data_IF_249828162592
#
_entry.id   IF_249828162592
#
_cell.length_a   1.000
_cell.length_b   1.000
_cell.length_c   1.000
_cell.angle_alpha   90.00
_cell.angle_beta   90.00
_cell.angle_gamma   90.00
#
_symmetry.space_group_name_H-M   'P 1'
#
loop_
_entity.id
_entity.type
_entity.pdbx_description
1 polymer ?
#
# COMPACT_ATOMS: atom_id res chain seq x y z
N UNK A 1 -14.36 7.71 34.17
CA UNK A 1 -14.56 7.33 32.55
C UNK A 1 -14.95 5.85 32.50
N UNK A 2 -16.70 6.07 32.31
CA UNK A 2 -17.39 4.63 31.59
C UNK A 2 -16.47 4.10 30.85
N UNK A 3 -15.52 2.97 30.77
CA UNK A 3 -15.08 2.04 29.84
C UNK A 3 -16.29 1.21 28.94
N UNK A 4 -16.63 1.65 28.26
CA UNK A 4 -17.54 1.13 27.02
C UNK A 4 -16.82 -0.23 26.57
N UNK A 5 -17.49 -1.25 27.22
CA UNK A 5 -17.06 -2.62 26.36
C UNK A 5 -18.12 -3.36 26.01
N UNK A 6 -18.17 -4.44 24.99
CA UNK A 6 -19.50 -4.87 24.28
C UNK A 6 -18.39 -6.45 24.12
N UNK A 7 -19.30 -6.98 23.82
CA UNK A 7 -19.28 -8.88 23.85
C UNK A 7 -19.14 -9.01 22.32
N UNK A 8 -18.43 -9.95 21.69
CA UNK A 8 -18.65 -10.62 20.23
C UNK A 8 -17.97 -11.84 20.60
N UNK A 9 -18.76 -12.69 19.41
CA UNK A 9 -18.71 -14.03 19.48
C UNK A 9 -18.07 -14.11 17.75
N UNK A 10 -16.85 -14.53 17.93
CA UNK A 10 -15.59 -14.62 16.73
C UNK A 10 -16.01 -16.39 16.55
N UNK A 11 -16.40 -16.77 15.48
CA UNK A 11 -16.19 -18.39 15.26
C UNK A 11 -14.79 -17.91 14.45
N UNK A 12 -13.80 -18.98 14.71
CA UNK A 12 -12.57 -19.20 13.50
C UNK A 12 -12.47 -20.70 13.15
N UNK A 13 -12.94 -20.99 12.51
CA UNK A 13 -13.05 -22.72 11.51
C UNK A 13 -13.89 -23.17 12.70
N UNK A 14 -13.75 -23.69 13.13
CA UNK A 14 -14.88 -24.90 14.76
C UNK A 14 -14.86 -24.19 15.71
N UNK A 15 -14.17 -23.47 15.93
CA UNK A 15 -13.88 -22.83 17.33
C UNK A 15 -14.62 -21.44 17.22
N UNK A 16 -15.56 -21.53 18.42
CA UNK A 16 -15.72 -19.85 18.84
C UNK A 16 -15.29 -19.00 19.95
N UNK A 17 -14.71 -17.82 19.77
CA UNK A 17 -14.49 -17.25 20.87
C UNK A 17 -15.20 -15.98 21.52
N UNK A 18 -15.67 -16.19 22.41
CA UNK A 18 -16.67 -15.22 23.32
C UNK A 18 -15.56 -14.41 23.75
N UNK A 19 -15.00 -13.01 23.22
CA UNK A 19 -14.32 -11.78 23.89
C UNK A 19 -15.09 -10.41 23.44
N UNK A 20 -14.17 -9.73 24.74
CA UNK A 20 -14.87 -8.05 25.24
C UNK A 20 -13.92 -7.59 24.58
N UNK A 21 -14.27 -6.26 23.59
CA UNK A 21 -13.78 -5.56 23.15
C UNK A 21 -13.96 -4.01 23.67
N UNK A 22 -13.10 -3.34 23.76
CA UNK A 22 -13.05 -2.35 24.90
C UNK A 22 -13.02 -1.20 24.35
N UNK A 23 -13.41 -0.16 24.28
CA UNK A 23 -13.26 1.41 23.63
C UNK A 23 -11.62 1.92 24.42
N UNK A 24 -11.10 2.53 23.46
CA UNK A 24 -9.52 2.59 24.09
C UNK A 24 -9.67 3.72 24.80
N UNK A 25 -9.07 4.15 25.74
CA UNK A 25 -9.21 5.15 26.54
C UNK A 25 -7.87 5.98 26.29
N UNK A 26 -8.25 7.54 26.90
CA UNK A 26 -7.31 8.55 26.46
C UNK A 26 -5.93 8.57 26.29
N UNK A 27 -4.82 7.86 27.14
CA UNK A 27 -3.51 6.86 26.82
C UNK A 27 -3.51 6.07 25.71
N UNK A 28 -4.56 5.32 25.64
CA UNK A 28 -4.52 4.56 24.83
C UNK A 28 -5.08 4.95 23.34
N UNK A 29 -6.00 5.71 22.94
CA UNK A 29 -5.86 6.66 21.79
C UNK A 29 -4.91 7.39 21.56
N UNK A 30 -4.36 8.14 22.15
CA UNK A 30 -2.74 8.57 22.22
C UNK A 30 -1.54 7.91 21.74
N UNK A 31 -1.57 6.69 22.14
CA UNK A 31 -0.40 6.03 21.70
C UNK A 31 -0.93 5.46 20.23
N UNK A 32 -2.24 5.24 19.99
CA UNK A 32 -2.84 4.86 18.58
C UNK A 32 -2.41 5.86 17.65
N UNK A 33 -3.11 7.41 17.87
CA UNK A 33 -2.54 8.40 16.78
C UNK A 33 -1.04 8.82 16.69
N UNK A 34 -0.11 8.58 17.86
CA UNK A 34 1.41 8.35 17.72
C UNK A 34 1.59 7.72 16.63
N UNK A 35 1.32 6.06 16.50
CA UNK A 35 1.28 5.13 15.68
C UNK A 35 1.30 6.04 13.83
N UNK A 36 0.16 5.81 14.46
CA UNK A 36 -1.25 6.52 12.82
C UNK A 36 -0.25 7.51 11.98
N UNK A 37 0.47 8.78 13.23
CA UNK A 37 1.03 9.75 12.76
C UNK A 37 2.65 9.58 12.18
N UNK A 38 3.06 8.68 12.23
CA UNK A 38 4.51 8.08 12.26
C UNK A 38 4.20 7.45 10.53
N UNK A 39 3.40 6.09 10.71
CA UNK A 39 3.22 5.87 8.96
C UNK A 39 2.35 6.73 8.16
N UNK A 40 1.53 8.01 8.88
CA UNK A 40 1.29 8.79 7.60
C UNK A 40 2.44 9.78 6.66
N UNK A 41 3.88 9.94 7.45
CA UNK A 41 4.74 10.66 6.71
C UNK A 41 5.33 9.54 5.41
N UNK A 42 5.03 8.14 6.00
CA UNK A 42 5.91 7.66 4.93
C UNK A 42 4.97 7.25 4.17
N UNK A 43 3.37 6.66 4.17
CA UNK A 43 2.90 6.76 3.33
C UNK A 43 2.88 8.22 2.59
N UNK A 44 3.16 9.05 2.76
CA UNK A 44 2.79 10.32 1.72
C UNK A 44 4.42 10.32 0.95
N UNK A 45 5.25 9.84 1.57
CA UNK A 45 6.71 9.53 0.87
C UNK A 45 6.37 8.54 -0.37
N UNK A 46 5.61 7.60 0.19
CA UNK A 46 5.44 6.75 -1.33
C UNK A 46 4.60 6.48 -2.12
N UNK A 47 3.98 7.58 -1.90
CA UNK A 47 2.57 8.39 -2.85
C UNK A 47 3.18 9.51 -3.81
N UNK A 48 4.03 9.96 -2.83
CA UNK A 48 5.04 10.92 -4.30
C UNK A 48 6.31 10.11 -5.00
N UNK A 49 6.21 8.93 -4.39
CA UNK A 49 6.88 8.19 -4.99
C UNK A 49 6.79 7.37 -6.37
N UNK A 50 5.50 7.12 -6.35
CA UNK A 50 4.47 6.57 -7.05
C UNK A 50 3.97 7.62 -7.98
N UNK A 51 3.79 8.67 -7.85
CA UNK A 51 3.28 10.24 -8.59
C UNK A 51 4.68 9.87 -9.43
N UNK A 52 5.78 10.02 -9.10
CA UNK A 52 7.11 10.29 -10.05
C UNK A 52 7.09 8.95 -10.72
N UNK A 53 6.72 8.01 -10.20
CA UNK A 53 6.60 6.62 -11.02
C UNK A 53 6.37 6.83 -12.19
N UNK A 54 4.70 7.13 -12.23
CA UNK A 54 4.02 6.95 -13.08
C UNK A 54 3.83 8.16 -14.05
N UNK A 55 4.62 9.08 -13.67
CA UNK A 55 5.12 10.43 -14.72
C UNK A 55 6.06 9.89 -15.64
N UNK A 56 6.94 9.58 -14.95
CA UNK A 56 8.52 8.77 -16.12
C UNK A 56 8.01 7.60 -17.00
N UNK A 57 6.75 6.68 -16.16
CA UNK A 57 6.22 5.68 -17.33
C UNK A 57 5.42 6.34 -18.83
N UNK A 58 4.71 7.82 -18.30
CA UNK A 58 3.81 8.80 -19.42
C UNK A 58 4.93 8.93 -20.36
N UNK A 59 6.26 9.83 -19.58
CA UNK A 59 7.18 10.27 -20.49
C UNK A 59 7.46 9.38 -20.59
N UNK A 60 7.77 8.14 -20.79
CA UNK A 60 8.76 7.17 -21.70
C UNK A 60 7.52 7.02 -22.68
N UNK A 61 5.96 6.71 -22.20
CA UNK A 61 5.38 6.24 -23.26
C UNK A 61 4.88 7.34 -24.81
N UNK A 62 5.22 8.63 -23.65
CA UNK A 62 5.11 9.66 -25.15
C UNK A 62 6.33 9.66 -26.16
N UNK A 63 7.29 9.60 -25.39
CA UNK A 63 8.53 8.96 -26.42
C UNK A 63 8.80 8.06 -27.07
N UNK A 64 8.26 6.89 -27.03
CA UNK A 64 7.72 5.95 -27.92
C UNK A 64 6.64 6.20 -28.71
N UNK A 65 5.64 7.28 -28.58
CA UNK A 65 4.78 7.45 -29.29
C UNK A 65 5.58 8.42 -30.78
N UNK A 66 6.65 8.87 -30.20
CA UNK A 66 7.57 10.07 -31.07
C UNK A 66 7.72 9.23 -31.99
N UNK A 67 9.01 7.94 -31.34
CA UNK A 67 9.41 7.27 -32.16
C UNK A 67 8.99 6.42 -33.12
N UNK A 68 7.45 6.63 -32.44
CA UNK A 68 6.40 5.66 -33.75
C UNK A 68 6.48 6.10 -35.13
N UNK A 69 5.97 7.62 -34.52
CA UNK A 69 5.39 8.36 -35.70
C UNK A 69 6.50 8.63 -36.61
N UNK A 70 7.97 8.96 -35.84
CA UNK A 70 9.30 9.48 -36.79
C UNK A 70 9.76 8.17 -37.72
N UNK A 71 9.29 7.11 -37.01
CA UNK A 71 9.52 5.77 -37.63
C UNK A 71 8.84 5.42 -39.26
N UNK A 72 7.00 6.27 -38.83
CA UNK A 72 6.33 6.25 -40.19
C UNK A 72 6.80 6.84 -40.85
N UNK A 73 7.12 8.01 -40.78
CA UNK A 73 7.66 10.09 -41.28
C UNK A 73 8.93 9.15 -42.25
N UNK A 74 9.68 8.51 -41.81
CA UNK A 74 11.14 7.88 -42.21
C UNK A 74 10.54 7.33 -43.43
N UNK A 75 9.43 6.93 -43.69
CA UNK A 75 9.26 6.15 -44.70
C UNK A 75 9.02 7.41 -46.30
N UNK A 76 8.82 8.43 -46.02
CA UNK A 76 8.60 9.15 -47.09
C UNK A 76 9.68 10.06 -46.96
N UNK A 77 10.75 10.42 -46.64
CA UNK A 77 11.57 11.30 -46.62
C UNK A 77 12.39 11.19 -47.45
N UNK A 78 12.99 12.48 -47.73
CA UNK A 78 14.48 12.15 -48.64
C UNK A 78 15.49 12.50 -47.73
N UNK A 79 16.89 12.41 -48.27
CA UNK A 79 18.19 11.55 -47.19
C UNK A 79 18.46 12.65 -46.44
N UNK A 80 18.63 14.26 -46.24
CA UNK A 80 18.95 14.45 -46.01
C UNK A 80 17.83 14.99 -44.54
N UNK A 81 16.43 15.21 -44.64
CA UNK A 81 15.57 15.26 -43.66
C UNK A 81 15.26 13.87 -42.97
N UNK A 82 15.31 12.70 -43.77
CA UNK A 82 15.41 10.95 -43.05
C UNK A 82 16.68 11.37 -42.03
N UNK A 83 18.13 11.79 -42.25
CA UNK A 83 19.06 11.73 -41.47
C UNK A 83 18.77 12.25 -40.17
N UNK A 84 17.98 13.50 -40.17
CA UNK A 84 17.52 14.56 -38.78
C UNK A 84 16.80 13.74 -37.77
N UNK A 85 15.75 13.02 -38.78
CA UNK A 85 15.03 12.27 -37.82
C UNK A 85 15.23 11.26 -37.48
N UNK A 86 16.22 10.03 -37.87
CA UNK A 86 17.02 8.99 -37.26
C UNK A 86 18.02 10.02 -36.20
N UNK A 87 18.70 10.64 -36.36
CA UNK A 87 19.70 11.18 -34.95
C UNK A 87 18.10 11.63 -33.55
N UNK A 88 17.27 12.56 -34.05
CA UNK A 88 16.47 12.54 -32.89
C UNK A 88 15.96 11.26 -32.41
N UNK A 89 15.49 10.23 -33.58
CA UNK A 89 14.66 9.03 -32.85
C UNK A 89 15.60 8.12 -31.82
N UNK A 90 17.08 8.40 -32.22
CA UNK A 90 18.12 7.99 -31.64
C UNK A 90 18.59 8.59 -30.21
N UNK A 91 18.56 9.87 -30.21
CA UNK A 91 18.72 10.12 -28.97
C UNK A 91 16.83 10.17 -27.91
N UNK A 92 15.76 9.93 -28.67
CA UNK A 92 14.41 9.77 -27.75
C UNK A 92 14.77 8.17 -27.20
N UNK A 93 15.39 6.99 -28.28
CA UNK A 93 15.67 6.12 -27.62
C UNK A 93 16.64 5.86 -26.31
N UNK A 94 17.81 6.82 -26.50
CA UNK A 94 18.47 6.26 -25.00
C UNK A 94 18.03 7.88 -24.13
N UNK A 95 17.27 8.36 -24.19
CA UNK A 95 16.31 8.97 -23.04
C UNK A 95 15.66 8.00 -22.49
N UNK A 96 14.84 7.28 -23.19
CA UNK A 96 13.83 6.32 -22.96
C UNK A 96 15.07 5.36 -21.78
N UNK A 97 15.95 5.11 -22.33
CA UNK A 97 16.69 3.53 -21.62
C UNK A 97 17.48 4.62 -20.41
N UNK A 98 17.69 5.92 -20.51
CA UNK A 98 18.59 6.22 -19.18
C UNK A 98 17.26 6.30 -17.99
N UNK A 99 16.06 6.80 -18.56
CA UNK A 99 14.79 7.05 -17.20
C UNK A 99 14.70 5.62 -17.22
N UNK A 100 14.90 4.21 -18.20
CA UNK A 100 14.14 3.17 -17.76
C UNK A 100 15.29 2.08 -16.92
N UNK A 101 16.63 2.52 -16.85
CA UNK A 101 17.62 2.22 -16.43
C UNK A 101 17.15 2.45 -14.43
N UNK A 102 16.73 3.76 -14.60
CA UNK A 102 16.47 4.57 -12.87
C UNK A 102 15.30 4.05 -12.49
N UNK A 103 14.06 3.70 -13.09
CA UNK A 103 12.69 3.16 -13.08
C UNK A 103 12.75 1.83 -12.11
N UNK A 104 12.47 2.50 -10.61
CA UNK A 104 12.00 1.55 -10.10
C UNK A 104 10.55 1.39 -9.56
N UNK A 105 9.65 0.16 -9.61
CA UNK A 105 8.25 0.63 -8.88
C UNK A 105 8.72 0.50 -7.38
N UNK A 106 7.77 1.90 -6.91
CA UNK A 106 7.98 1.79 -5.00
C UNK A 106 7.23 0.23 -4.63
N UNK A 107 8.09 0.00 -3.15
CA UNK A 107 7.62 -1.02 -2.81
C UNK A 107 6.57 -0.55 -1.50
N UNK A 108 5.84 -1.24 -1.97
CA UNK A 108 4.23 -0.71 -0.59
C UNK A 108 4.31 -1.21 0.60
N UNK A 109 5.17 -2.88 0.49
CA UNK A 109 5.30 -3.67 1.57
C UNK A 109 5.51 -3.63 3.00
N UNK A 110 6.77 -2.85 3.07
CA UNK A 110 6.70 -1.74 4.17
C UNK A 110 5.84 -1.49 4.75
N UNK A 111 4.92 -0.38 4.34
CA UNK A 111 3.40 0.01 4.55
C UNK A 111 2.26 -1.11 5.06
N UNK A 112 2.42 -1.81 4.31
CA UNK A 112 1.41 -2.54 4.88
C UNK A 112 1.52 -3.53 5.95
N UNK A 113 3.08 -3.62 6.24
CA UNK A 113 3.65 -4.28 7.33
C UNK A 113 3.28 -3.62 8.78
N UNK A 114 3.27 -2.03 8.32
CA UNK A 114 3.44 -1.33 9.33
C UNK A 114 1.93 -1.20 10.16
N UNK A 115 0.98 -1.03 8.50
CA UNK A 115 -0.48 -1.17 9.06
C UNK A 115 -0.96 -2.05 9.59
N UNK A 116 -0.19 -3.89 9.68
CA UNK A 116 -0.67 -4.52 10.00
C UNK A 116 -0.31 -4.67 11.49
N UNK A 117 1.00 -4.42 11.68
CA UNK A 117 1.54 -3.68 13.04
C UNK A 117 0.72 -3.15 14.12
N UNK A 118 0.42 -2.31 13.47
CA UNK A 118 -0.25 -1.21 14.20
C UNK A 118 -1.88 -1.58 14.67
N UNK A 119 -2.46 -2.75 13.47
CA UNK A 119 -3.72 -3.37 13.87
C UNK A 119 -3.44 -4.03 14.93
N UNK A 120 -2.56 -5.23 14.78
CA UNK A 120 -2.11 -6.11 15.98
C UNK A 120 -2.00 -5.40 16.96
N UNK A 121 -1.11 -3.84 17.68
CA UNK A 121 -1.11 -3.81 18.72
C UNK A 121 -2.25 -3.30 19.09
N UNK A 122 -3.36 -2.64 17.98
CA UNK A 122 -4.41 -2.47 18.47
C UNK A 122 -5.49 -3.35 18.75
N UNK A 123 -5.63 -4.97 18.56
CA UNK A 123 -5.92 -6.09 18.90
C UNK A 123 -5.28 -6.52 20.41
N UNK A 124 -4.34 -6.02 20.53
CA UNK A 124 -3.81 -6.66 21.79
C UNK A 124 -4.26 -5.29 23.17
N UNK A 125 -4.01 -4.30 22.78
CA UNK A 125 -4.66 -3.37 23.69
C UNK A 125 -6.39 -3.47 24.14
N UNK A 126 -6.89 -3.53 22.75
CA UNK A 126 -8.70 -3.69 22.66
C UNK A 126 -9.09 -4.79 23.13
N UNK A 127 -8.59 -6.53 22.71
CA UNK A 127 -9.58 -7.22 23.35
C UNK A 127 -8.79 -7.94 24.77
N UNK A 128 -9.87 -7.92 24.91
CA UNK A 128 -9.84 -8.63 26.51
C UNK A 128 -11.05 -9.98 27.00
N UNK A 129 -10.45 -10.90 27.98
CA UNK A 129 -11.87 -11.92 28.12
C UNK A 129 -10.14 -13.12 28.69
N UNK A 130 -11.13 -13.61 28.62
CA UNK A 130 -10.22 -15.41 29.35
C UNK A 130 -9.41 -16.16 27.87
N UNK A 131 -10.05 -15.70 26.77
CA UNK A 131 -9.64 -16.37 25.49
C UNK A 131 -8.71 -15.85 24.65
N UNK A 132 -8.60 -14.43 24.98
CA UNK A 132 -7.90 -13.34 24.29
C UNK A 132 -6.61 -13.83 23.52
N UNK A 133 -5.73 -14.81 24.20
CA UNK A 133 -4.40 -15.16 24.24
C UNK A 133 -4.77 -16.73 23.41
N UNK A 134 -5.52 -17.09 23.75
CA UNK A 134 -5.46 -18.12 22.72
C UNK A 134 -6.17 -17.81 20.86
N UNK A 135 -7.56 -17.00 20.80
CA UNK A 135 -7.97 -16.26 20.06
C UNK A 135 -6.85 -15.63 19.28
N UNK A 136 -5.46 -14.72 19.59
CA UNK A 136 -5.22 -14.20 18.72
C UNK A 136 -4.16 -15.18 18.42
N UNK A 137 -3.65 -15.97 18.97
CA UNK A 137 -2.60 -17.27 18.63
C UNK A 137 -3.15 -18.25 17.64
N UNK A 138 -4.74 -18.12 17.36
CA UNK A 138 -5.11 -18.35 16.38
C UNK A 138 -5.52 -17.80 15.08
N UNK A 139 -5.32 -16.68 15.48
CA UNK A 139 -5.49 -15.72 14.05
C UNK A 139 -3.93 -15.54 13.11
N UNK A 140 -2.81 -15.87 14.57
CA UNK A 140 -1.72 -15.60 14.25
C UNK A 140 -1.69 -17.21 12.90
N UNK A 141 -1.86 -17.97 13.80
CA UNK A 141 -1.51 -19.24 13.05
C UNK A 141 -2.67 -19.51 12.01
N UNK A 142 -3.19 -19.35 11.41
CA UNK A 142 -4.70 -18.98 10.65
C UNK A 142 -4.06 -18.15 9.80
N UNK A 143 -3.09 -17.16 9.52
CA UNK A 143 -2.40 -16.41 8.79
C UNK A 143 -3.63 -15.29 8.69
N UNK A 144 -4.51 -15.07 9.41
CA UNK A 144 -5.66 -14.00 8.94
C UNK A 144 -5.21 -12.92 9.94
N UNK A 145 -5.13 -11.47 8.95
CA UNK A 145 -4.75 -10.17 9.26
C UNK A 145 -5.31 -9.83 9.96
N UNK A 146 -5.04 -8.62 10.53
CA UNK A 146 -5.84 -8.08 12.04
C UNK A 146 -6.20 -6.71 11.33
N UNK A 147 -6.12 -6.85 9.94
CA UNK A 147 -7.14 -5.59 9.05
C UNK A 147 -8.51 -6.48 9.36
N UNK A 148 -8.22 -7.71 8.11
CA UNK A 148 -9.74 -8.53 7.80
C UNK A 148 -10.03 -8.69 9.65
N UNK A 149 -9.37 -9.14 10.81
CA UNK A 149 -10.13 -9.47 11.96
C UNK A 149 -10.65 -8.01 12.37
N UNK A 150 -10.68 -7.06 12.67
CA UNK A 150 -11.16 -5.62 12.68
C UNK A 150 -12.30 -5.29 11.74
N UNK A 151 -12.35 -5.59 10.55
CA UNK A 151 -13.69 -5.33 9.60
C UNK A 151 -14.18 -6.61 10.24
N UNK A 152 -14.02 -7.65 10.48
CA UNK A 152 -15.26 -8.38 10.71
C UNK A 152 -15.72 -8.02 12.47
N UNK A 153 -15.27 -7.76 13.45
CA UNK A 153 -15.10 -7.32 14.44
C UNK A 153 -16.27 -5.91 14.28
N UNK A 154 -16.07 -5.09 13.44
CA UNK A 154 -16.52 -3.99 13.19
C UNK A 154 -18.06 -4.19 12.65
N UNK A 155 -18.21 -5.59 11.78
CA UNK A 155 -19.86 -6.00 11.02
C UNK A 155 -20.60 -6.62 12.81
N UNK A 156 -20.10 -6.55 13.54
CA UNK A 156 -20.94 -7.48 14.21
C UNK A 156 -20.98 -6.72 15.73
N UNK A 157 -20.41 -5.41 15.67
CA UNK A 157 -20.41 -4.36 16.95
C UNK A 157 -21.41 -3.47 16.87
N UNK A 158 -22.65 -3.96 15.70
CA UNK A 158 -24.00 -3.00 15.62
C UNK A 158 -24.84 -3.41 15.42
#
# INVERSE_FOLDING_TARGET
>A
MIKTSYEISIKLNEDEFSLTINEPNAKEKKLLDLKKDASAKELSTLEAARDSYEQKLREISHKQDIISLNLELSKELKEGELSLLLKETKELKNQIYAISKTLKEPDFKPLEKELEDILRYKSELLISGDMKEIFLKKVDELGISHKLLWEEIAKKGR
#
